data_IF_443006945496
#
_entry.id   IF_443006945496
#
_cell.length_a   1.000
_cell.length_b   1.000
_cell.length_c   1.000
_cell.angle_alpha   90.00
_cell.angle_beta   90.00
_cell.angle_gamma   90.00
#
_symmetry.space_group_name_H-M   'P 1'
#
loop_
_entity.id
_entity.type
_entity.pdbx_description
1 polymer ?
#
# COMPACT_ATOMS: atom_id res chain seq x y z
N UNK A 1 -7.70 -13.19 7.04
CA UNK A 1 -8.05 -13.38 8.49
C UNK A 1 -9.18 -12.08 8.90
N UNK A 2 -9.39 -12.69 9.41
CA UNK A 2 -10.73 -11.43 10.29
C UNK A 2 -10.37 -10.46 10.96
N UNK A 3 -11.23 -9.47 11.11
CA UNK A 3 -10.73 -7.66 12.10
C UNK A 3 -11.03 -8.13 13.22
N UNK A 4 -11.15 -8.61 13.64
CA UNK A 4 -11.06 -9.07 15.44
C UNK A 4 -9.41 -9.44 15.65
N UNK A 5 -9.29 -10.73 14.58
CA UNK A 5 -8.08 -11.57 14.81
C UNK A 5 -6.77 -10.45 14.39
N UNK A 6 -7.15 -9.39 13.45
CA UNK A 6 -6.33 -8.72 13.18
C UNK A 6 -5.73 -7.49 14.10
N UNK A 7 -6.79 -7.36 15.09
CA UNK A 7 -6.62 -6.30 15.76
C UNK A 7 -5.74 -7.00 17.00
N UNK A 8 -6.08 -8.26 17.12
CA UNK A 8 -5.47 -9.39 18.41
C UNK A 8 -4.04 -9.26 18.13
N UNK A 9 -3.50 -9.50 16.74
CA UNK A 9 -2.18 -9.78 16.45
C UNK A 9 -1.53 -8.65 16.11
N UNK A 10 -2.06 -7.62 15.84
CA UNK A 10 -1.50 -6.55 15.79
C UNK A 10 -1.74 -5.41 16.53
N UNK A 11 -2.89 -5.12 16.50
CA UNK A 11 -2.96 -3.85 17.76
C UNK A 11 -3.89 -3.05 16.78
N UNK A 12 -5.17 -2.31 17.62
CA UNK A 12 -5.58 -1.02 16.87
C UNK A 12 -4.68 0.01 16.31
N UNK A 13 -5.05 0.49 15.20
CA UNK A 13 -4.10 2.03 14.29
C UNK A 13 -3.59 3.09 15.22
N UNK A 14 -2.67 3.10 15.52
CA UNK A 14 -2.32 4.33 16.71
C UNK A 14 -2.63 6.17 15.89
N UNK A 15 -3.67 6.60 16.92
CA UNK A 15 -3.69 7.77 16.19
C UNK A 15 -2.68 9.18 16.37
N UNK A 16 -2.08 9.10 17.60
CA UNK A 16 -1.42 9.83 18.53
C UNK A 16 -2.39 11.26 18.28
N UNK A 17 -3.12 11.44 19.12
CA UNK A 17 -3.61 12.81 18.82
C UNK A 17 -3.19 14.00 19.28
N UNK A 18 -2.52 13.06 20.83
CA UNK A 18 -1.85 14.12 21.22
C UNK A 18 -0.06 14.93 21.27
N UNK A 19 0.25 13.90 19.71
CA UNK A 19 1.42 13.89 19.51
C UNK A 19 1.90 15.86 18.63
N UNK A 20 3.04 15.95 18.86
CA UNK A 20 3.46 17.19 18.66
C UNK A 20 3.51 17.49 17.59
N UNK A 21 2.51 18.40 16.80
CA UNK A 21 2.50 18.56 15.36
C UNK A 21 1.33 17.90 15.29
N UNK A 22 0.45 16.83 16.11
CA UNK A 22 -0.48 15.98 15.45
C UNK A 22 -0.32 15.32 14.72
N UNK A 23 -1.36 14.13 14.68
CA UNK A 23 -0.99 12.95 14.20
C UNK A 23 -0.39 12.33 12.90
N UNK A 24 -0.84 13.67 12.01
CA UNK A 24 -0.29 13.60 10.87
C UNK A 24 1.30 13.64 10.50
N UNK A 25 1.72 15.19 11.24
CA UNK A 25 3.39 14.88 11.80
C UNK A 25 3.81 13.98 12.01
N UNK A 26 3.28 13.65 13.10
CA UNK A 26 3.99 12.37 13.59
C UNK A 26 4.21 11.17 12.65
N UNK A 27 3.18 10.83 12.19
CA UNK A 27 3.35 9.49 10.97
C UNK A 27 4.05 10.03 9.68
N UNK A 28 4.14 11.21 9.73
CA UNK A 28 4.78 11.25 8.36
C UNK A 28 6.44 11.53 8.85
N UNK A 29 6.13 12.14 9.96
CA UNK A 29 7.84 11.99 10.55
C UNK A 29 7.97 10.56 10.88
N UNK A 30 7.52 9.33 11.45
CA UNK A 30 7.80 7.95 11.31
C UNK A 30 8.16 7.83 10.11
N UNK A 31 7.62 7.52 8.89
CA UNK A 31 7.39 7.15 7.55
C UNK A 31 8.98 7.39 6.99
N UNK A 32 9.11 8.68 7.18
CA UNK A 32 10.18 9.66 6.28
C UNK A 32 11.58 9.10 7.50
N UNK A 33 11.72 8.87 8.68
CA UNK A 33 12.50 8.33 9.43
C UNK A 33 12.92 6.47 9.33
N UNK A 34 11.79 5.92 8.67
CA UNK A 34 11.72 4.67 8.71
C UNK A 34 12.44 4.51 7.22
N UNK A 35 12.73 5.62 6.25
CA UNK A 35 13.37 5.38 5.23
C UNK A 35 12.76 4.25 4.31
N UNK A 36 11.29 4.09 4.34
CA UNK A 36 10.21 3.24 3.29
C UNK A 36 10.72 3.50 2.05
N UNK A 37 11.32 2.63 0.91
CA UNK A 37 11.34 2.19 -0.37
C UNK A 37 9.79 1.45 -0.82
N UNK A 38 9.57 1.78 -2.05
CA UNK A 38 8.25 1.53 -2.33
C UNK A 38 8.86 -0.30 -2.90
N UNK A 39 8.13 -0.95 -2.51
CA UNK A 39 8.29 -2.75 -3.04
C UNK A 39 7.25 -3.32 -4.38
N UNK A 40 7.10 -1.86 -4.93
CA UNK A 40 6.32 -2.23 -6.63
C UNK A 40 7.47 -2.35 -7.99
N UNK A 41 8.19 -2.63 -7.69
CA UNK A 41 9.48 -2.21 -8.73
C UNK A 41 10.07 -1.06 -8.74
N UNK A 42 9.55 0.52 -8.30
CA UNK A 42 10.71 1.24 -8.66
C UNK A 42 11.46 1.70 -7.93
N UNK A 43 11.44 1.56 -6.56
CA UNK A 43 12.29 1.48 -5.55
C UNK A 43 12.13 3.30 -4.88
N UNK A 44 11.18 3.97 -5.33
CA UNK A 44 11.30 5.59 -4.97
C UNK A 44 10.86 5.37 -3.19
N UNK A 45 11.62 6.35 -2.75
CA UNK A 45 11.18 6.72 -1.42
C UNK A 45 9.52 7.17 -0.78
N UNK A 46 8.79 6.46 -0.26
CA UNK A 46 7.90 6.70 -0.29
C UNK A 46 7.08 8.03 0.55
N UNK A 47 7.99 8.41 1.38
CA UNK A 47 8.34 10.13 1.91
C UNK A 47 7.80 10.96 0.51
N UNK A 48 9.36 10.59 0.09
CA UNK A 48 9.01 11.69 -1.47
C UNK A 48 7.85 11.57 -2.21
N UNK A 49 7.28 10.40 -2.48
CA UNK A 49 5.54 10.44 -2.90
C UNK A 49 4.79 11.00 -2.05
N UNK A 50 4.75 10.99 -1.23
CA UNK A 50 3.86 12.20 0.10
C UNK A 50 3.97 13.38 -0.65
N UNK A 51 5.07 13.64 -0.04
CA UNK A 51 5.79 15.25 -0.11
C UNK A 51 5.49 15.76 -1.40
N UNK A 52 5.32 14.95 -2.84
CA UNK A 52 4.72 15.12 -4.23
C UNK A 52 3.45 15.65 -4.12
N UNK A 53 2.81 14.57 -3.18
CA UNK A 53 1.09 14.82 -3.86
C UNK A 53 0.58 16.08 -2.39
N UNK A 54 1.20 16.30 -1.28
CA UNK A 54 0.98 17.07 -0.56
C UNK A 54 1.28 18.42 -0.78
N UNK A 55 2.02 19.04 -1.77
CA UNK A 55 2.68 19.82 -2.96
C UNK A 55 1.43 20.58 -3.52
N UNK A 56 0.55 19.59 -3.91
CA UNK A 56 -1.11 20.13 -4.43
C UNK A 56 -1.72 20.54 -4.24
N UNK A 57 -2.08 20.69 -2.42
CA UNK A 57 -2.45 21.68 -1.66
C UNK A 57 -4.41 21.43 -2.04
N UNK A 58 -4.59 20.21 -2.20
CA UNK A 58 -6.17 20.14 -2.86
C UNK A 58 -6.23 18.51 -2.08
N UNK A 59 -7.47 17.86 -1.69
CA UNK A 59 -8.03 16.52 -1.16
C UNK A 59 -7.58 16.00 -2.11
N UNK A 60 -6.82 14.61 -1.74
CA UNK A 60 -5.46 13.66 -2.67
C UNK A 60 -7.14 12.99 -2.24
N UNK A 61 -6.45 11.17 -3.34
CA UNK A 61 -6.82 10.50 -3.71
C UNK A 61 -5.52 9.42 -2.99
N UNK A 62 -6.11 8.11 -2.20
CA UNK A 62 -5.36 7.38 -2.16
C UNK A 62 -5.38 6.22 -2.37
N UNK A 63 -4.31 5.18 -3.81
CA UNK A 63 -4.72 4.14 -4.88
C UNK A 63 -3.64 3.02 -3.89
N UNK A 64 -4.27 1.82 -3.22
CA UNK A 64 -3.52 0.71 -3.15
C UNK A 64 -3.22 -0.19 -4.57
N UNK A 65 -2.54 0.05 -4.94
CA UNK A 65 -2.05 -1.19 -6.14
C UNK A 65 -1.60 -2.33 -5.92
N UNK A 66 -2.90 -3.05 -5.78
CA UNK A 66 -3.03 -4.72 -5.46
C UNK A 66 -2.74 -5.74 -6.86
N UNK A 67 -2.49 -4.75 -8.34
CA UNK A 67 -2.41 -5.53 -9.34
C UNK A 67 -0.89 -5.72 -10.09
N UNK A 68 -0.47 -7.23 -9.42
CA UNK A 68 0.80 -7.60 -9.97
C UNK A 68 1.09 -7.47 -11.57
N UNK A 69 1.97 -7.09 -12.01
CA UNK A 69 1.97 -6.88 -13.79
C UNK A 69 3.57 -8.03 -14.32
N UNK A 70 4.22 -8.63 -12.75
CA UNK A 70 5.00 -9.59 -13.43
C UNK A 70 4.76 -10.68 -13.09
N UNK A 71 4.84 -11.53 -13.96
CA UNK A 71 4.25 -13.28 -14.49
C UNK A 71 4.17 -14.20 -13.18
N UNK A 72 5.04 -14.00 -13.12
CA UNK A 72 5.59 -15.11 -11.56
C UNK A 72 5.57 -14.33 -10.28
N UNK A 73 5.48 -12.94 -10.11
CA UNK A 73 4.83 -12.40 -8.59
C UNK A 73 3.70 -12.36 -8.24
N UNK A 74 3.71 -13.02 -7.54
CA UNK A 74 2.31 -13.25 -6.85
C UNK A 74 2.00 -12.87 -5.24
N UNK A 75 3.22 -11.94 -4.69
CA UNK A 75 3.47 -11.44 -3.17
C UNK A 75 2.34 -11.02 -3.01
N UNK A 76 2.01 -9.74 -3.52
CA UNK A 76 0.41 -8.56 -3.37
C UNK A 76 -0.31 -9.40 -3.11
N UNK A 77 -1.31 -10.43 -4.54
CA UNK A 77 -2.58 -10.70 -4.15
C UNK A 77 -2.21 -12.18 -2.91
N UNK A 78 -1.06 -12.71 -2.56
CA UNK A 78 -1.52 -13.17 -0.72
C UNK A 78 -1.46 -12.42 -0.24
N UNK A 79 -0.83 -11.20 -0.11
CA UNK A 79 -1.03 -9.92 0.94
C UNK A 79 -2.16 -10.30 1.17
N UNK A 80 -3.24 -9.46 -0.03
CA UNK A 80 -4.05 -9.04 0.57
C UNK A 80 -5.58 -10.43 0.54
N UNK A 81 -5.06 -11.38 -0.06
CA UNK A 81 -5.87 -12.29 0.23
C UNK A 81 -5.72 -12.96 1.98
N UNK A 82 -4.65 -12.86 2.61
CA UNK A 82 -4.38 -13.26 3.94
C UNK A 82 -4.09 -11.97 4.94
N UNK A 83 -4.08 -11.11 4.56
CA UNK A 83 -3.93 -10.00 5.71
C UNK A 83 -4.44 -8.38 5.25
N UNK A 84 -5.21 -8.57 4.73
CA UNK A 84 -6.60 -7.01 4.03
C UNK A 84 -6.49 -6.17 4.55
N UNK A 85 -6.84 -6.86 6.11
CA UNK A 85 -6.68 -5.52 7.07
C UNK A 85 -5.37 -4.67 7.39
N UNK A 86 -4.57 -5.53 7.29
CA UNK A 86 -3.50 -4.61 7.33
C UNK A 86 -2.27 -3.69 6.32
N UNK A 87 -2.97 -4.40 4.64
CA UNK A 87 -3.02 -3.02 3.63
C UNK A 87 -3.67 -1.83 4.00
N UNK A 88 -5.08 -2.59 4.34
CA UNK A 88 -5.88 -1.07 4.49
C UNK A 88 -5.88 -0.35 5.65
N UNK A 89 -4.93 -0.57 6.79
CA UNK A 89 -4.57 0.21 7.61
C UNK A 89 -3.35 1.26 7.19
N UNK A 90 -2.47 0.66 6.37
CA UNK A 90 -1.37 1.76 5.56
C UNK A 90 -2.11 2.91 4.58
N UNK A 91 -3.44 2.18 3.91
CA UNK A 91 -4.13 3.03 2.97
C UNK A 91 -4.60 4.35 3.66
N UNK A 92 -4.99 3.95 5.19
CA UNK A 92 -5.51 4.75 5.90
C UNK A 92 -5.03 5.86 6.04
N UNK A 93 -3.26 5.13 6.89
CA UNK A 93 -2.32 5.76 6.95
C UNK A 93 -1.73 6.53 6.31
N UNK A 94 -1.80 6.93 4.77
CA UNK A 94 -1.25 7.77 3.57
C UNK A 94 -2.56 8.28 3.90
N UNK A 95 -3.76 7.88 4.19
CA UNK A 95 -5.27 8.92 3.92
C UNK A 95 -5.10 10.16 4.76
N UNK A 96 -4.90 10.07 5.76
CA UNK A 96 -4.81 10.69 7.26
C UNK A 96 -3.34 11.64 6.80
N UNK A 97 -2.27 11.28 6.60
CA UNK A 97 -1.43 12.21 6.28
C UNK A 97 -1.26 13.34 4.73
N UNK A 98 -2.13 12.35 4.17
CA UNK A 98 -2.69 13.50 2.75
C UNK A 98 -3.98 14.20 2.62
N UNK A 99 -4.66 14.18 3.66
CA UNK A 99 -5.80 14.49 3.80
C UNK A 99 -7.11 14.03 2.87
N UNK A 100 -6.45 12.33 2.20
CA UNK A 100 -7.12 12.19 1.38
C UNK A 100 -9.04 12.25 1.37
N UNK A 101 -9.48 12.59 0.70
CA UNK A 101 -11.10 12.50 0.79
C UNK A 101 -11.81 11.10 -0.04
N UNK A 102 -10.41 10.22 -0.73
CA UNK A 102 -10.90 8.90 -1.25
C UNK A 102 -10.11 8.10 -0.70
N UNK A 103 -10.17 6.65 -1.10
CA UNK A 103 -9.17 5.73 -0.98
C UNK A 103 -9.85 4.39 -1.63
N UNK A 104 -8.82 3.92 -2.58
CA UNK A 104 -9.17 3.26 -3.74
C UNK A 104 -8.44 2.10 -3.52
N UNK A 105 -8.59 0.95 -3.44
CA UNK A 105 -8.03 -0.50 -3.59
C UNK A 105 -8.42 -1.36 -4.55
N UNK A 106 -7.32 -1.42 -5.28
CA UNK A 106 -7.70 -1.45 -6.97
C UNK A 106 -6.84 -3.04 -7.33
N UNK A 107 -7.22 -4.00 -7.53
CA UNK A 107 -7.42 -5.59 -7.50
C UNK A 107 -7.75 -5.84 -9.08
N UNK A 108 -6.43 -6.76 -9.29
CA UNK A 108 -6.97 -7.40 -10.90
C UNK A 108 -8.05 -7.99 -10.67
N UNK A 109 -8.99 -8.56 -11.32
CA UNK A 109 -10.34 -9.05 -11.79
C UNK A 109 -10.03 -10.85 -11.68
N UNK A 110 -8.46 -11.41 -12.24
CA UNK A 110 -8.07 -12.41 -11.94
C UNK A 110 -7.99 -13.58 -10.69
N UNK A 111 -8.17 -12.27 -9.44
CA UNK A 111 -7.64 -12.91 -8.02
C UNK A 111 -8.61 -12.60 -7.01
N UNK A 112 -9.28 -13.90 -7.49
CA UNK A 112 -10.87 -13.79 -7.08
C UNK A 112 -10.44 -14.13 -5.48
N UNK A 113 -10.13 -14.63 -4.62
CA UNK A 113 -9.46 -15.02 -2.92
C UNK A 113 -9.32 -13.27 -2.66
N UNK A 114 -8.32 -12.38 -3.57
CA UNK A 114 -7.81 -11.58 -2.91
C UNK A 114 -9.28 -10.60 -2.86
N UNK A 115 -10.57 -10.25 -3.86
CA UNK A 115 -11.51 -9.91 -3.94
C UNK A 115 -12.27 -10.12 -2.87
N UNK A 116 -12.51 -11.34 -2.49
CA UNK A 116 -13.73 -12.17 -1.73
C UNK A 116 -12.97 -11.43 -0.13
N UNK A 117 -11.45 -11.27 0.07
CA UNK A 117 -11.03 -10.74 1.27
C UNK A 117 -11.10 -9.33 1.57
N UNK A 118 -10.88 -9.00 0.56
CA UNK A 118 -10.64 -7.33 0.67
C UNK A 118 -12.20 -7.05 0.81
N UNK A 119 -12.93 -7.47 -0.05
CA UNK A 119 -14.98 -7.28 0.60
C UNK A 119 -15.31 -7.31 1.83
N UNK A 120 -15.22 -8.55 1.97
CA UNK A 120 -15.18 -8.79 3.90
C UNK A 120 -14.27 -8.15 4.88
N UNK A 121 -13.57 -7.19 4.42
CA UNK A 121 -12.59 -6.92 5.13
C UNK A 121 -13.20 -5.70 5.51
N UNK A 122 -13.70 -4.71 3.70
CA UNK A 122 -14.50 -3.45 4.22
C UNK A 122 -15.35 -3.94 4.89
N UNK A 123 -16.46 -4.66 4.57
CA UNK A 123 -17.66 -5.32 5.15
C UNK A 123 -17.50 -4.66 6.88
N UNK A 124 -16.79 -5.26 7.13
CA UNK A 124 -15.81 -6.37 8.72
C UNK A 124 -15.76 -4.71 9.30
N UNK A 125 -15.25 -3.79 8.43
CA UNK A 125 -14.54 -2.32 8.92
C UNK A 125 -15.78 -1.14 8.88
N UNK A 126 -16.16 -1.64 7.85
CA UNK A 126 -18.11 -0.46 8.06
C UNK A 126 -18.40 -0.49 9.54
N UNK A 127 -18.74 -1.55 9.69
CA UNK A 127 -19.47 -2.16 11.10
C UNK A 127 -18.39 -1.86 12.44
N UNK A 128 -17.19 -2.00 12.16
CA UNK A 128 -16.11 -1.97 13.46
C UNK A 128 -15.89 -0.02 13.90
N UNK A 129 -15.00 -0.07 14.45
CA UNK A 129 -14.48 1.31 15.19
C UNK A 129 -14.07 2.04 13.62
N UNK A 130 -14.37 3.02 13.44
CA UNK A 130 -14.39 4.91 13.16
C UNK A 130 -12.84 4.84 13.45
N UNK A 131 -12.31 5.00 12.11
CA UNK A 131 -10.84 5.83 11.91
C UNK A 131 -11.45 6.98 11.13
N UNK A 132 -10.02 8.35 11.33
CA UNK A 132 -10.15 9.46 10.46
C UNK A 132 -9.53 9.71 9.15
N UNK A 133 -10.41 8.81 9.09
CA UNK A 133 -9.96 8.72 6.95
C UNK A 133 -11.45 8.16 6.14
N UNK A 134 -11.38 8.41 5.21
CA UNK A 134 -12.87 7.67 4.27
C UNK A 134 -12.39 6.07 4.32
N UNK A 135 -13.92 5.22 4.46
CA UNK A 135 -13.49 4.33 3.90
C UNK A 135 -13.57 3.37 2.51
N UNK A 136 -12.51 2.81 2.33
CA UNK A 136 -11.75 2.37 1.33
C UNK A 136 -12.62 2.04 0.27
N UNK A 137 -12.71 2.13 -0.97
CA UNK A 137 -13.98 1.08 -2.35
C UNK A 137 -12.74 0.52 -3.00
N UNK A 138 -13.40 -0.39 -2.97
CA UNK A 138 -12.63 -1.68 -4.12
C UNK A 138 -12.64 -1.52 -5.91
N UNK A 139 -11.90 -1.27 -6.71
CA UNK A 139 -12.37 -1.39 -7.97
C UNK A 139 -11.31 -2.54 -8.41
N UNK A 140 -12.49 -2.99 -9.31
CA UNK A 140 -12.01 -4.71 -10.36
C UNK A 140 -11.59 -4.02 -11.19
N UNK A 141 -10.41 -4.29 -11.47
CA UNK A 141 -9.21 -3.80 -12.86
C UNK A 141 -9.08 -5.07 -13.64
N UNK A 142 -9.69 -4.84 -15.08
CA UNK A 142 -9.77 -5.90 -15.86
C UNK A 142 -8.28 -6.66 -16.19
N UNK A 143 -7.92 -7.61 -16.33
CA UNK A 143 -6.50 -8.40 -16.92
C UNK A 143 -6.24 -7.91 -17.91
N UNK A 144 -4.80 -8.01 -18.16
CA UNK A 144 -4.16 -7.28 -19.03
C UNK A 144 -3.88 -5.68 -18.83
N UNK A 145 -4.11 -4.80 -18.04
CA UNK A 145 -3.94 -3.51 -17.58
C UNK A 145 -2.91 -3.54 -17.13
N UNK A 146 -1.67 -2.47 -17.87
CA UNK A 146 -0.14 -3.11 -17.34
C UNK A 146 0.04 -2.61 -15.91
N UNK A 147 -0.35 -3.27 -14.98
CA UNK A 147 -0.57 -3.34 -13.97
C UNK A 147 1.01 -2.57 -13.01
N UNK A 148 2.44 -2.27 -13.45
CA UNK A 148 3.25 -2.27 -12.77
C UNK A 148 3.12 -0.44 -13.15
N UNK A 149 2.46 0.44 -13.71
CA UNK A 149 2.60 1.47 -13.96
C UNK A 149 1.84 2.35 -13.42
N UNK A 150 1.80 3.08 -12.47
CA UNK A 150 0.78 3.69 -11.41
C UNK A 150 -0.11 4.56 -12.19
N UNK A 151 0.03 5.04 -13.71
CA UNK A 151 -0.48 6.25 -15.17
C UNK A 151 -1.88 5.41 -15.19
N UNK A 152 -1.17 3.55 -15.28
CA UNK A 152 -2.56 2.56 -15.67
C UNK A 152 -3.72 2.82 -14.99
N UNK A 153 -3.02 2.71 -13.91
CA UNK A 153 -4.27 2.64 -12.58
C UNK A 153 -5.30 4.04 -12.78
N UNK A 154 -4.42 4.55 -12.77
CA UNK A 154 -5.20 6.05 -12.59
C UNK A 154 -6.23 6.53 -13.88
N UNK A 155 -5.67 5.96 -15.32
CA UNK A 155 -6.24 5.90 -16.53
C UNK A 155 -7.19 5.40 -16.52
N UNK A 156 -7.11 3.84 -15.99
CA UNK A 156 -9.09 2.71 -15.57
C UNK A 156 -9.58 3.64 -14.85
N UNK A 157 -9.52 3.78 -13.31
CA UNK A 157 -10.03 4.42 -12.74
C UNK A 157 -10.71 5.79 -13.03
N UNK A 158 -9.97 6.62 -13.82
CA UNK A 158 -10.20 7.65 -14.50
C UNK A 158 -11.95 7.10 -15.96
N UNK A 159 -12.29 5.82 -16.16
CA UNK A 159 -13.14 5.46 -17.33
C UNK A 159 -12.16 4.86 -18.75
N UNK A 160 -10.63 5.26 -18.87
CA UNK A 160 -9.98 5.65 -20.09
C UNK A 160 -9.57 4.16 -19.83
N UNK A 161 -9.07 3.75 -21.87
CA UNK A 161 -8.49 2.37 -21.81
C UNK A 161 -6.71 2.86 -21.15
N UNK A 162 -6.32 1.28 -20.76
CA UNK A 162 -4.92 1.45 -20.38
C UNK A 162 -4.31 1.64 -21.34
N UNK A 163 -3.70 3.34 -21.31
CA UNK A 163 -1.99 3.71 -22.67
C UNK A 163 -1.03 3.89 -21.38
N UNK A 164 -0.22 3.46 -21.47
CA UNK A 164 1.24 3.57 -20.91
C UNK A 164 1.95 4.83 -21.11
N UNK A 165 1.33 6.18 -21.00
CA UNK A 165 1.76 7.47 -21.26
C UNK A 165 1.70 8.23 -19.87
N UNK A 166 2.72 8.46 -19.72
CA UNK A 166 3.08 9.43 -18.52
C UNK A 166 3.82 10.89 -19.35
N UNK A 167 2.71 11.59 -19.94
CA UNK A 167 3.17 12.88 -20.38
C UNK A 167 2.69 13.87 -19.21
N UNK A 168 3.31 15.14 -18.61
CA UNK A 168 2.84 16.31 -17.24
C UNK A 168 1.34 16.28 -17.84
N UNK A 169 0.66 16.44 -17.00
CA UNK A 169 1.02 16.10 -15.41
C UNK A 169 1.30 15.10 -14.85
N UNK A 170 1.69 14.93 -14.01
CA UNK A 170 1.92 13.84 -12.93
C UNK A 170 1.05 13.05 -11.92
N UNK A 171 1.05 11.95 -11.82
CA UNK A 171 -0.07 11.55 -11.27
C UNK A 171 -0.19 12.04 -9.62
N UNK A 172 0.89 12.27 -9.48
CA UNK A 172 1.12 13.56 -7.77
C UNK A 172 0.49 14.82 -7.83
N UNK A 173 0.31 14.98 -9.18
CA UNK A 173 -0.22 16.56 -9.21
C UNK A 173 -1.41 16.19 -10.05
N UNK A 174 -2.12 15.77 -10.55
CA UNK A 174 -3.27 15.61 -11.30
C UNK A 174 -3.17 13.72 -11.76
N UNK A 175 -3.95 13.35 -10.93
CA UNK A 175 -4.24 11.69 -11.28
C UNK A 175 -5.94 11.65 -11.16
N UNK A 176 -6.38 10.69 -10.05
CA UNK A 176 -7.87 10.23 -10.18
C UNK A 176 -8.70 11.87 -10.03
N UNK A 177 -9.68 11.51 -11.29
CA UNK A 177 -10.94 12.42 -10.86
C UNK A 177 -10.12 14.01 -10.91
N UNK A 178 -8.50 14.30 -11.39
CA UNK A 178 -8.28 15.46 -11.38
C UNK A 178 -7.00 16.00 -10.56
N UNK A 179 -7.77 14.86 -9.44
CA UNK A 179 -6.68 15.20 -7.96
C UNK A 179 -5.73 14.96 -7.78
N UNK A 180 -4.47 15.20 -6.93
CA UNK A 180 -3.31 14.79 -6.59
C UNK A 180 -3.49 13.30 -6.19
N UNK A 181 -3.14 12.34 -6.65
CA UNK A 181 -2.97 10.78 -6.33
C UNK A 181 -1.70 10.49 -5.73
N UNK A 182 -1.77 9.59 -4.83
CA UNK A 182 -0.87 8.49 -4.48
C UNK A 182 -1.32 7.66 -4.93
N UNK A 183 -0.23 6.44 -5.49
CA UNK A 183 -0.07 4.94 -6.11
C UNK A 183 0.71 4.50 -5.46
N UNK A 184 0.65 3.09 -4.37
CA UNK A 184 1.25 3.14 -3.73
C UNK A 184 0.77 1.35 -4.01
N UNK A 185 1.75 0.57 -3.74
CA UNK A 185 1.63 -1.06 -3.97
C UNK A 185 1.38 -1.49 -2.69
N UNK A 186 0.71 -2.58 -2.41
CA UNK A 186 0.52 -3.26 -1.57
C UNK A 186 1.19 -3.53 -0.47
N UNK A 187 2.10 -4.34 -0.77
CA UNK A 187 3.02 -4.47 0.84
C UNK A 187 3.86 -3.10 1.13
N UNK A 188 4.14 -1.92 0.53
CA UNK A 188 4.84 -1.02 0.94
C UNK A 188 3.58 -0.02 1.95
N UNK A 189 2.41 -0.30 1.55
CA UNK A 189 1.49 0.12 2.78
C UNK A 189 1.16 -0.63 3.60
N UNK A 190 1.15 -2.27 3.68
CA UNK A 190 1.34 -2.93 4.97
C UNK A 190 2.32 -2.46 6.10
N UNK A 191 4.06 -2.50 5.44
CA UNK A 191 4.83 -1.70 5.96
C UNK A 191 4.15 -0.36 6.31
N UNK A 192 3.94 0.47 6.05
CA UNK A 192 3.25 2.22 6.44
C UNK A 192 2.42 1.52 7.74
N UNK A 193 1.58 0.64 8.08
CA UNK A 193 0.92 0.12 8.84
C UNK A 193 1.74 -0.28 10.18
N UNK A 194 2.61 -1.29 9.73
CA UNK A 194 3.54 -1.61 10.60
C UNK A 194 4.64 -0.56 11.41
N UNK A 195 5.02 0.38 10.68
CA UNK A 195 5.72 1.48 11.32
C UNK A 195 4.70 2.42 12.00
N UNK A 196 3.62 2.61 11.84
CA UNK A 196 2.78 3.26 12.22
C UNK A 196 2.95 2.77 13.52
N UNK A 197 2.59 1.25 13.77
CA UNK A 197 2.09 0.59 15.26
C UNK A 197 3.87 0.40 15.96
N UNK A 198 4.92 0.27 15.53
CA UNK A 198 6.29 -0.26 16.03
C UNK A 198 7.30 0.86 15.87
N UNK A 199 6.88 2.00 14.80
CA UNK A 199 7.87 2.83 14.75
C UNK A 199 9.05 2.64 13.81
N UNK A 200 9.55 4.03 13.41
CA UNK A 200 10.63 3.53 12.26
C UNK A 200 12.20 2.74 13.31
N UNK A 201 12.30 2.93 14.32
CA UNK A 201 13.43 1.78 15.35
C UNK A 201 13.12 0.43 14.91
N UNK A 202 11.98 0.29 15.01
CA UNK A 202 11.79 -1.25 15.05
C UNK A 202 12.07 -1.58 13.19
N UNK A 203 11.56 -0.91 12.42
CA UNK A 203 11.89 -0.82 10.79
C UNK A 203 13.27 -1.11 10.45
N UNK A 204 13.88 -0.70 11.33
CA UNK A 204 15.74 -0.15 10.90
C UNK A 204 16.17 -1.90 12.08
N UNK A 205 15.30 -2.43 12.80
CA UNK A 205 16.13 -3.70 13.43
C UNK A 205 16.47 -4.63 12.24
N UNK A 206 15.97 -4.70 11.61
CA UNK A 206 16.00 -5.90 10.29
C UNK A 206 16.93 -4.88 8.83
N UNK A 207 17.35 -6.11 7.81
CA UNK A 207 17.49 -5.64 6.67
C UNK A 207 19.41 -5.13 6.59
N UNK A 208 19.92 -4.99 5.39
CA UNK A 208 20.66 -4.68 5.04
C UNK A 208 21.14 -3.03 4.32
N UNK A 209 22.72 -2.64 4.86
CA UNK A 209 23.22 -1.37 4.39
C UNK A 209 22.18 -0.65 4.73
N UNK A 210 21.89 0.49 3.38
CA UNK A 210 20.92 1.13 3.09
C UNK A 210 19.76 0.27 2.94
N UNK A 211 19.41 -0.42 2.97
CA UNK A 211 17.83 -0.83 2.82
C UNK A 211 17.16 -1.73 4.21
N UNK A 212 16.55 -0.79 4.72
CA UNK A 212 16.23 -1.62 5.87
C UNK A 212 14.92 -1.75 5.52
N UNK A 213 14.72 -2.98 6.23
CA UNK A 213 13.13 -3.95 6.44
C UNK A 213 13.37 -4.88 5.93
N UNK A 214 12.26 -5.63 5.67
CA UNK A 214 11.93 -6.92 4.98
C UNK A 214 11.55 -6.83 3.76
N UNK A 215 11.23 -7.89 3.10
CA UNK A 215 10.89 -7.47 1.63
C UNK A 215 10.02 -9.33 1.38
N UNK A 216 8.56 -9.07 0.78
CA UNK A 216 7.68 -9.88 -0.02
C UNK A 216 8.66 -11.10 -1.32
N UNK A 217 9.25 -11.99 -1.05
CA UNK A 217 9.66 -12.99 -2.91
C UNK A 217 8.67 -13.53 -2.92
N UNK A 218 8.59 -13.75 -4.34
CA UNK A 218 8.00 -15.09 -4.42
C UNK A 218 8.86 -16.15 -5.44
N UNK A 219 8.94 -17.32 -4.63
CA UNK A 219 9.44 -18.36 -5.03
C UNK A 219 9.10 -18.76 -6.10
N UNK A 220 9.28 -19.35 -6.83
CA UNK A 220 8.82 -20.69 -8.13
C UNK A 220 9.21 -21.31 -8.51
N UNK A 221 9.36 -22.31 -9.66
CA UNK A 221 10.12 -23.37 -10.49
C UNK A 221 10.34 -24.71 -9.67
N UNK A 222 11.72 -25.33 -10.15
CA UNK A 222 11.96 -26.70 -9.41
C UNK A 222 12.43 -26.40 -8.48
N UNK A 223 11.84 -26.19 -7.13
CA UNK A 223 11.88 -25.69 -5.56
C UNK A 223 11.27 -26.70 -4.96
N UNK A 224 11.24 -27.22 -3.65
CA UNK A 224 10.62 -27.94 -3.10
C UNK A 224 9.28 -27.32 -2.09
N UNK A 225 9.80 -26.17 -1.83
CA UNK A 225 8.83 -25.22 -1.32
C UNK A 225 8.47 -24.26 -2.30
N UNK A 226 7.66 -23.86 -3.19
CA UNK A 226 7.35 -22.35 -4.00
C UNK A 226 6.24 -21.96 -2.51
N UNK A 227 6.46 -20.54 -2.95
CA UNK A 227 5.46 -20.12 -2.12
C UNK A 227 5.81 -18.35 -2.32
N UNK A 228 4.89 -17.92 -1.18
CA UNK A 228 5.61 -16.41 -0.99
C UNK A 228 6.47 -16.33 0.39
N UNK A 229 7.55 -16.01 0.85
CA UNK A 229 8.14 -15.78 1.34
C UNK A 229 8.31 -14.50 1.78
N UNK A 230 8.58 -13.49 3.47
CA UNK A 230 9.26 -12.79 4.06
C UNK A 230 10.61 -12.74 3.74
N UNK A 231 11.58 -11.93 4.01
CA UNK A 231 12.75 -11.97 3.97
C UNK A 231 13.71 -10.68 4.16
N UNK A 232 14.45 -10.54 4.81
CA UNK A 232 15.36 -9.52 5.25
C UNK A 232 16.22 -9.66 3.50
N UNK A 233 16.48 -8.09 3.19
CA UNK A 233 17.06 -7.30 2.45
C UNK A 233 18.20 -7.52 3.09
N UNK A 234 19.07 -8.39 1.74
CA UNK A 234 20.50 -8.89 2.26
C UNK A 234 20.78 -10.23 2.55
N UNK A 235 19.92 -11.15 2.52
CA UNK A 235 19.36 -12.42 2.73
C UNK A 235 19.99 -13.55 1.73
N UNK A 236 20.76 -14.48 1.68
CA UNK A 236 21.48 -15.02 0.30
C UNK A 236 20.14 -15.96 -0.03
N UNK A 237 19.91 -16.30 -0.87
CA UNK A 237 18.52 -17.13 -1.43
C UNK A 237 18.93 -18.56 -1.03
N UNK A 238 20.27 -19.07 -0.68
CA UNK A 238 20.69 -20.36 -0.59
C UNK A 238 20.24 -20.70 1.17
N UNK A 239 19.46 -19.54 1.92
CA UNK A 239 19.25 -19.27 3.14
C UNK A 239 17.96 -20.07 3.64
#
# INVERSE_FOLDING_TARGET
MSYQEHLRLHGTMPNRAGAAGGPRSWLLGEITQAGLRGRGGGGFALAAKLDAVRRARRPAVVVVNGCEGEPMSFKDRVLLQSLPHLVIDGALCCALVLEAGDVVIAIEASSLEAHRSVERALEERANGPSWPAPLPRLATVPPGYVAGHEASIVSFLNGRQARPFAAPPRVSERGVDRRPTLVANAETLAYVALIARYGAGWYHQVGFGNDPGTALVTVTGAVRHPGVYEIEYGQLLSS
#
